data_IF_865343686714
#
_entry.id   IF_865343686714
#
_cell.length_a   1.000
_cell.length_b   1.000
_cell.length_c   1.000
_cell.angle_alpha   90.00
_cell.angle_beta   90.00
_cell.angle_gamma   90.00
#
_symmetry.space_group_name_H-M   'P 1'
#
loop_
_entity.id
_entity.type
_entity.pdbx_description
1 polymer ?
#
# COMPACT_ATOMS: atom_id res chain seq x y z
N UNK A 1 -43.20 -8.21 -5.40
CA UNK A 1 -43.37 -7.27 -6.99
C UNK A 1 -41.89 -7.01 -7.09
N UNK A 2 -40.85 -7.78 -7.35
CA UNK A 2 -39.60 -7.79 -7.82
C UNK A 2 -39.08 -7.08 -9.10
N UNK A 3 -38.78 -5.83 -8.88
CA UNK A 3 -38.31 -5.02 -9.66
C UNK A 3 -36.59 -5.64 -9.73
N UNK A 4 -36.61 -6.17 -10.33
CA UNK A 4 -35.28 -6.67 -11.04
C UNK A 4 -34.27 -5.82 -11.25
N UNK A 5 -33.14 -5.86 -10.41
CA UNK A 5 -31.91 -4.76 -10.95
C UNK A 5 -31.27 -5.21 -11.78
N UNK A 6 -31.40 -5.78 -12.53
CA UNK A 6 -30.66 -5.31 -14.14
C UNK A 6 -30.18 -3.86 -14.64
N UNK A 7 -29.47 -3.18 -13.76
CA UNK A 7 -28.60 -1.91 -14.11
C UNK A 7 -27.04 -3.10 -15.04
N UNK A 8 -27.92 -3.13 -16.23
CA UNK A 8 -26.23 -2.88 -17.26
C UNK A 8 -26.15 -1.75 -18.03
N UNK A 9 -25.89 -0.90 -16.46
CA UNK A 9 -25.16 0.28 -16.97
C UNK A 9 -23.46 0.40 -18.01
N UNK A 10 -24.39 0.34 -19.39
CA UNK A 10 -22.97 0.40 -20.56
C UNK A 10 -21.73 0.35 -19.66
N UNK A 11 -21.06 -0.61 -19.54
CA UNK A 11 -19.38 -0.38 -19.15
C UNK A 11 -18.93 0.89 -19.98
N UNK A 12 -18.56 2.38 -19.34
CA UNK A 12 -17.85 3.07 -20.53
C UNK A 12 -16.56 2.22 -20.48
N UNK A 13 -15.91 2.49 -21.48
CA UNK A 13 -13.89 2.26 -21.50
C UNK A 13 -13.51 3.31 -20.68
N UNK A 14 -14.05 4.41 -19.95
CA UNK A 14 -13.18 5.20 -18.86
C UNK A 14 -13.31 4.02 -17.79
N UNK A 15 -14.57 3.97 -17.32
CA UNK A 15 -15.21 2.99 -16.39
C UNK A 15 -13.80 1.93 -16.15
N UNK A 16 -13.36 0.97 -17.48
CA UNK A 16 -13.07 -0.31 -17.74
C UNK A 16 -10.94 0.00 -17.24
N UNK A 17 -11.23 1.03 -18.10
CA UNK A 17 -9.59 1.66 -18.09
C UNK A 17 -9.10 2.39 -16.15
N UNK A 18 -10.08 2.82 -16.03
CA UNK A 18 -9.99 3.62 -14.72
C UNK A 18 -9.96 2.16 -13.45
N UNK A 19 -10.89 1.50 -13.54
CA UNK A 19 -11.17 -0.11 -11.97
C UNK A 19 -9.43 -1.07 -13.05
N UNK A 20 -9.22 -1.34 -14.12
CA UNK A 20 -8.23 -1.57 -14.09
C UNK A 20 -6.65 -1.07 -13.55
N UNK A 21 -6.69 0.11 -14.15
CA UNK A 21 -5.46 0.97 -13.07
C UNK A 21 -5.50 0.67 -11.23
N UNK A 22 -7.10 0.95 -11.33
CA UNK A 22 -7.43 0.81 -9.64
C UNK A 22 -6.65 -0.75 -8.96
N UNK A 23 -6.74 -1.69 -9.78
CA UNK A 23 -6.73 -3.00 -9.36
C UNK A 23 -4.83 -3.41 -9.68
N UNK A 24 -4.61 -2.80 -10.49
CA UNK A 24 -3.31 -3.00 -10.56
C UNK A 24 -2.65 -2.35 -9.35
N UNK A 25 -2.70 -0.98 -8.96
CA UNK A 25 -2.04 -0.93 -7.56
C UNK A 25 -2.54 -1.67 -6.27
N UNK A 26 -3.45 -2.15 -6.54
CA UNK A 26 -3.93 -3.40 -5.48
C UNK A 26 -2.93 -4.70 -5.55
N UNK A 27 -2.57 -4.95 -6.72
CA UNK A 27 -1.99 -5.69 -7.18
C UNK A 27 -0.16 -5.84 -6.71
N UNK A 28 0.42 -4.46 -7.25
CA UNK A 28 1.71 -3.97 -7.18
C UNK A 28 1.68 -4.03 -5.25
N UNK A 29 0.67 -3.47 -4.22
CA UNK A 29 1.17 -3.56 -3.08
C UNK A 29 0.95 -4.71 -1.97
N UNK A 30 0.22 -5.86 -3.19
CA UNK A 30 0.57 -7.40 -2.44
C UNK A 30 2.05 -7.76 -3.00
N UNK A 31 2.48 -7.04 -3.81
CA UNK A 31 4.14 -7.75 -4.59
C UNK A 31 4.83 -7.08 -3.32
N UNK A 32 4.84 -5.72 -3.00
CA UNK A 32 6.10 -5.27 -2.34
C UNK A 32 5.91 -5.85 -1.11
N UNK A 33 4.79 -6.31 -0.35
CA UNK A 33 4.57 -7.09 0.85
C UNK A 33 5.55 -8.87 0.36
N UNK A 34 5.21 -9.16 -0.57
CA UNK A 34 5.41 -10.42 -1.18
C UNK A 34 7.43 -10.50 -1.17
N UNK A 35 7.68 -9.46 -1.84
CA UNK A 35 9.30 -9.20 -1.51
C UNK A 35 9.95 -9.23 -0.21
N UNK A 36 9.33 -8.16 0.62
CA UNK A 36 9.46 -8.09 2.06
C UNK A 36 9.84 -9.53 2.78
N UNK A 37 8.93 -10.20 2.70
CA UNK A 37 8.33 -11.28 3.33
C UNK A 37 9.77 -12.51 2.67
N UNK A 38 9.95 -12.22 1.64
CA UNK A 38 11.26 -13.17 0.49
C UNK A 38 12.58 -12.57 1.32
N UNK A 39 12.87 -11.19 1.34
CA UNK A 39 13.81 -10.78 1.73
C UNK A 39 14.00 -10.29 3.36
N UNK A 40 12.93 -10.65 4.32
CA UNK A 40 13.47 -10.77 5.48
C UNK A 40 14.76 -11.78 6.33
N UNK A 41 14.52 -13.00 5.50
CA UNK A 41 15.64 -13.53 6.67
C UNK A 41 17.07 -13.39 6.32
N UNK A 42 17.12 -12.92 4.76
CA UNK A 42 18.34 -12.14 4.60
C UNK A 42 18.75 -10.99 5.27
N UNK A 43 17.79 -10.30 5.07
CA UNK A 43 18.14 -8.93 6.14
C UNK A 43 18.44 -9.48 7.61
N UNK A 44 17.31 -10.18 8.15
CA UNK A 44 18.15 -10.62 9.35
C UNK A 44 19.07 -10.82 9.65
N UNK A 45 19.41 -11.94 8.77
CA UNK A 45 21.30 -12.34 8.82
C UNK A 45 22.16 -11.59 8.55
N UNK A 46 21.77 -10.25 8.02
CA UNK A 46 22.93 -9.31 7.55
C UNK A 46 23.04 -7.95 8.49
N UNK A 47 22.10 -7.95 8.99
CA UNK A 47 21.93 -6.86 9.86
C UNK A 47 21.72 -7.39 11.76
N UNK A 48 22.41 -8.60 11.67
CA UNK A 48 21.95 -9.96 12.98
C UNK A 48 20.82 -9.34 13.95
N UNK A 49 19.52 -9.05 13.11
CA UNK A 49 18.30 -8.43 14.08
C UNK A 49 17.49 -9.83 14.56
N UNK A 50 16.98 -9.55 16.03
CA UNK A 50 16.30 -10.15 16.75
C UNK A 50 14.97 -10.41 16.31
N UNK A 51 14.53 -11.54 16.45
CA UNK A 51 13.16 -12.16 16.29
C UNK A 51 12.43 -11.06 16.43
N UNK A 52 12.06 -10.19 17.60
CA UNK A 52 11.41 -9.08 18.19
C UNK A 52 11.62 -7.82 17.10
N UNK A 53 12.53 -7.50 16.89
CA UNK A 53 12.71 -6.50 16.07
C UNK A 53 12.48 -6.56 14.65
N UNK A 54 12.48 -7.60 14.21
CA UNK A 54 11.89 -8.57 12.66
C UNK A 54 10.20 -8.25 13.00
N UNK A 55 9.59 -8.70 13.75
CA UNK A 55 8.13 -8.79 13.89
C UNK A 55 7.81 -7.69 14.18
N UNK A 56 8.20 -6.37 14.87
CA UNK A 56 7.95 -5.14 15.13
C UNK A 56 8.02 -4.53 13.55
N UNK A 57 9.08 -4.70 12.77
CA UNK A 57 9.17 -3.89 11.16
C UNK A 57 7.82 -4.18 10.36
N UNK A 58 7.84 -5.75 10.54
CA UNK A 58 6.52 -6.17 9.85
C UNK A 58 5.06 -5.70 10.26
N UNK A 59 5.16 -5.61 11.85
CA UNK A 59 3.72 -5.13 12.85
C UNK A 59 3.75 -3.76 11.98
N UNK A 60 4.59 -3.32 12.35
CA UNK A 60 4.47 -1.32 12.19
C UNK A 60 3.76 -1.01 10.01
N UNK A 61 4.65 -1.72 9.50
CA UNK A 61 4.16 -2.10 7.78
C UNK A 61 2.55 -1.89 7.66
N UNK A 62 2.27 -3.45 8.28
CA UNK A 62 1.06 -3.56 8.56
C UNK A 62 0.01 -2.72 8.98
N UNK A 63 -0.08 -1.74 10.32
CA UNK A 63 -0.54 -1.01 10.72
C UNK A 63 -0.52 0.13 9.88
N UNK A 64 0.62 0.89 9.26
CA UNK A 64 0.62 1.49 8.34
C UNK A 64 -0.44 1.36 6.73
N UNK A 65 -0.75 -0.02 6.64
CA UNK A 65 -1.45 -0.02 5.87
C UNK A 65 -2.59 -0.22 5.81
N UNK A 66 -3.36 -0.95 7.25
CA UNK A 66 -4.39 -0.44 8.01
C UNK A 66 -4.96 1.50 7.39
N UNK A 67 -3.95 1.72 8.36
CA UNK A 67 -4.32 3.06 8.51
C UNK A 67 -4.30 4.03 7.11
N UNK A 68 -3.54 3.50 5.95
CA UNK A 68 -3.43 4.16 4.69
C UNK A 68 -4.58 3.52 4.02
N UNK A 69 -5.57 2.72 4.14
CA UNK A 69 -6.54 1.88 3.41
C UNK A 69 -7.53 2.61 3.93
N UNK A 70 -8.05 3.03 5.69
CA UNK A 70 -8.84 4.13 5.85
C UNK A 70 -8.59 5.20 5.02
N UNK A 71 -7.87 5.94 5.60
CA UNK A 71 -7.97 7.08 4.61
C UNK A 71 -7.40 7.53 3.30
N UNK A 72 -6.79 6.64 3.09
CA UNK A 72 -7.15 6.55 1.45
C UNK A 72 -8.31 6.68 0.24
N UNK A 73 -9.42 5.60 1.33
CA UNK A 73 -10.81 5.28 0.94
C UNK A 73 -11.25 6.70 1.08
N UNK A 74 -11.04 7.25 2.09
CA UNK A 74 -11.55 8.82 2.10
C UNK A 74 -11.16 9.65 1.14
N UNK A 75 -9.98 9.57 1.54
CA UNK A 75 -9.17 10.88 0.61
C UNK A 75 -9.45 10.44 -1.11
N UNK A 76 -9.75 9.62 -1.43
CA UNK A 76 -10.23 8.69 -2.99
C UNK A 76 -11.70 9.70 -3.17
N UNK A 77 -12.91 9.78 -1.97
CA UNK A 77 -14.02 10.28 -1.96
C UNK A 77 -14.27 11.78 -1.86
N UNK A 78 -12.84 12.66 -1.42
CA UNK A 78 -13.03 13.90 -1.01
C UNK A 78 -12.21 14.59 -2.11
N UNK A 79 -11.05 14.34 -2.41
CA UNK A 79 -10.19 14.39 -3.41
C UNK A 79 -10.12 14.11 -4.77
N UNK A 80 -10.84 13.47 -5.06
CA UNK A 80 -11.13 12.74 -6.14
C UNK A 80 -10.08 11.91 -6.40
N UNK A 81 -10.07 10.36 -7.37
CA UNK A 81 -9.41 9.55 -7.38
C UNK A 81 -7.56 10.03 -7.88
N UNK A 82 -7.90 11.00 -8.42
CA UNK A 82 -6.21 11.37 -8.97
C UNK A 82 -5.35 11.70 -8.47
N UNK A 83 -5.94 12.86 -7.50
CA UNK A 83 -5.28 13.34 -6.41
C UNK A 83 -5.13 12.68 -5.59
N UNK A 84 -5.94 11.64 -5.35
CA UNK A 84 -5.57 10.35 -3.92
C UNK A 84 -4.29 9.42 -4.49
N UNK A 85 -4.38 9.40 -5.19
CA UNK A 85 -3.11 8.36 -5.88
C UNK A 85 -1.87 9.20 -5.66
N UNK A 86 -1.69 10.62 -6.21
CA UNK A 86 -0.60 11.35 -6.31
C UNK A 86 -0.17 11.85 -4.93
N UNK A 87 -1.19 11.86 -3.91
CA UNK A 87 -1.10 12.20 -2.60
C UNK A 87 0.14 10.54 -1.34
N UNK A 88 -0.92 9.63 -1.95
CA UNK A 88 -0.22 8.10 -1.57
C UNK A 88 0.81 8.24 -2.25
N UNK A 89 1.50 8.42 -3.29
CA UNK A 89 2.76 8.03 -3.80
C UNK A 89 3.59 9.07 -3.47
N UNK A 90 3.45 10.23 -2.86
CA UNK A 90 3.95 10.86 -2.37
C UNK A 90 4.38 10.60 -1.06
N UNK A 91 3.82 10.07 0.03
CA UNK A 91 3.67 9.85 1.07
C UNK A 91 4.97 8.16 0.80
N UNK A 92 4.97 7.39 0.08
CA UNK A 92 5.05 6.22 -0.33
C UNK A 92 6.92 6.75 -0.56
N UNK A 93 7.07 7.53 -1.52
CA UNK A 93 8.37 8.04 -2.13
C UNK A 93 8.93 8.90 -0.34
N UNK A 94 8.54 9.67 0.25
CA UNK A 94 9.15 10.24 1.35
C UNK A 94 9.27 9.10 2.47
N UNK A 95 8.61 8.04 2.71
CA UNK A 95 8.42 7.05 3.47
C UNK A 95 10.37 6.15 2.67
N UNK A 96 9.98 6.04 1.89
CA UNK A 96 11.35 5.01 0.46
C UNK A 96 12.03 6.09 0.93
N UNK A 97 12.55 7.27 1.19
CA UNK A 97 13.19 7.98 1.09
C UNK A 97 14.30 8.06 2.77
N UNK A 98 13.62 8.34 3.67
CA UNK A 98 13.56 7.93 4.86
C UNK A 98 14.32 6.29 4.96
N UNK A 99 13.98 5.14 4.59
CA UNK A 99 14.46 3.94 4.88
C UNK A 99 15.61 4.08 4.05
N UNK A 100 15.89 4.70 2.73
CA UNK A 100 16.98 4.71 2.26
C UNK A 100 18.10 5.31 2.72
N UNK A 101 17.88 6.59 3.28
CA UNK A 101 18.68 7.16 4.38
C UNK A 101 19.04 6.64 6.09
N UNK A 102 18.38 5.19 6.00
CA UNK A 102 18.49 4.98 7.54
C UNK A 102 19.92 4.72 7.69
N UNK A 103 20.58 5.05 8.60
CA UNK A 103 21.75 4.66 9.00
C UNK A 103 21.71 3.75 10.54
N UNK A 104 20.31 3.10 11.02
CA UNK A 104 19.77 2.53 12.22
C UNK A 104 18.86 2.10 11.85
N UNK A 105 18.77 0.50 13.26
CA UNK A 105 17.37 0.09 13.16
C UNK A 105 16.35 1.16 13.20
N UNK A 106 16.37 1.67 14.36
CA UNK A 106 15.46 3.24 15.00
C UNK A 106 14.60 3.74 13.43
N UNK A 107 15.81 4.11 12.34
CA UNK A 107 15.33 4.39 11.85
C UNK A 107 14.53 3.96 10.17
N UNK A 108 14.88 2.37 10.48
CA UNK A 108 13.93 1.63 9.67
C UNK A 108 12.39 1.95 10.22
N UNK A 109 12.24 1.87 11.50
CA UNK A 109 10.89 1.73 11.93
C UNK A 109 10.16 3.33 11.76
N UNK A 110 10.57 4.26 11.22
CA UNK A 110 9.80 5.46 11.33
C UNK A 110 9.74 5.94 9.91
#
# INVERSE_FOLDING_TARGET
MTQGINTEEPLTPFLIRATAIASLGGIIFGYDLGVISGALPSLTFSFSLTAEEVESAVAFLYIGSILGAIGGGYACDVFGRKKAIILTDGVFLLGSLVLAGAPSYGAVLL
#
